data_IF_392443643141
#
_entry.id   IF_392443643141
#
_cell.length_a   1.000
_cell.length_b   1.000
_cell.length_c   1.000
_cell.angle_alpha   90.00
_cell.angle_beta   90.00
_cell.angle_gamma   90.00
#
_symmetry.space_group_name_H-M   'P 1'
#
loop_
_entity.id
_entity.type
_entity.pdbx_description
1 polymer ?
#
# COMPACT_ATOMS: atom_id res chain seq x y z
N UNK A 1 -3.65 3.94 -1.62
CA UNK A 1 -5.00 3.98 -1.40
C UNK A 1 -5.62 4.18 -1.42
N UNK A 2 -6.40 5.02 -2.15
CA UNK A 2 -7.78 5.50 -2.60
C UNK A 2 -8.19 4.33 -3.80
N UNK A 3 -7.17 4.06 -4.99
CA UNK A 3 -7.62 3.36 -5.63
C UNK A 3 -7.74 1.64 -5.41
N UNK A 4 -7.55 1.49 -3.89
CA UNK A 4 -7.97 0.17 -3.71
C UNK A 4 -8.77 0.61 -2.63
N UNK A 5 -9.72 1.17 -1.87
CA UNK A 5 -10.42 1.44 -0.62
C UNK A 5 -11.98 2.39 -1.45
N UNK A 6 -11.59 2.74 -2.64
CA UNK A 6 -12.90 3.63 -2.87
C UNK A 6 -13.58 4.34 -1.89
N UNK A 7 -14.60 4.03 -1.87
CA UNK A 7 -15.84 5.17 -1.17
C UNK A 7 -15.41 4.52 0.19
N UNK A 8 -14.85 2.98 0.58
CA UNK A 8 -14.80 2.79 1.77
C UNK A 8 -13.28 3.12 2.93
N UNK A 9 -12.85 4.05 2.80
CA UNK A 9 -11.77 4.17 3.32
C UNK A 9 -12.00 4.94 4.63
N UNK A 10 -11.64 4.94 5.87
CA UNK A 10 -11.89 5.84 6.86
C UNK A 10 -12.05 7.33 6.67
N UNK A 11 -12.91 7.48 6.70
CA UNK A 11 -13.07 8.76 6.18
C UNK A 11 -13.12 9.81 7.50
N UNK A 12 -13.14 11.17 7.49
CA UNK A 12 -13.15 12.03 8.58
C UNK A 12 -14.26 13.19 8.76
N UNK A 13 -15.46 12.50 7.87
CA UNK A 13 -16.96 13.05 7.67
C UNK A 13 -16.52 14.48 6.67
N UNK A 14 -15.33 14.84 6.51
CA UNK A 14 -15.37 16.41 5.73
C UNK A 14 -15.31 15.55 4.19
N UNK A 15 -16.34 16.43 3.34
CA UNK A 15 -17.02 15.99 1.89
C UNK A 15 -16.66 14.36 1.65
N UNK A 16 -17.74 13.78 3.09
CA UNK A 16 -18.34 12.62 2.72
C UNK A 16 -19.19 12.36 1.61
N UNK A 17 -19.93 13.44 0.98
CA UNK A 17 -20.59 13.48 -0.26
C UNK A 17 -19.72 13.02 -1.81
N UNK A 18 -18.21 13.48 -1.53
CA UNK A 18 -17.77 13.34 -2.66
C UNK A 18 -17.02 12.28 -2.90
N UNK A 19 -17.13 11.61 -4.33
CA UNK A 19 -16.47 10.32 -4.32
C UNK A 19 -15.08 10.30 -4.16
N UNK A 20 -14.69 9.33 -3.61
CA UNK A 20 -13.25 9.32 -3.45
C UNK A 20 -12.68 7.95 -5.02
N UNK A 21 -13.68 7.73 -5.78
CA UNK A 21 -13.40 6.75 -6.88
C UNK A 21 -12.29 7.12 -7.77
N UNK A 22 -11.66 6.62 -8.18
CA UNK A 22 -10.59 6.77 -9.15
C UNK A 22 -11.18 5.55 -10.78
N UNK A 23 -10.69 6.01 -11.52
CA UNK A 23 -10.50 4.76 -13.23
C UNK A 23 -9.49 4.40 -13.46
N UNK A 24 -8.85 4.55 -12.70
CA UNK A 24 -7.29 4.02 -13.51
C UNK A 24 -5.93 4.07 -11.82
N UNK A 25 -5.34 3.41 -11.56
CA UNK A 25 -4.29 3.93 -10.57
C UNK A 25 -2.75 3.40 -10.73
N UNK A 26 -1.88 4.35 -11.03
CA UNK A 26 -0.56 4.28 -11.28
C UNK A 26 -0.20 4.03 -9.93
N UNK A 27 0.91 2.72 -9.91
CA UNK A 27 1.18 2.67 -8.53
C UNK A 27 2.99 3.39 -8.95
N UNK A 28 4.03 4.37 -8.62
CA UNK A 28 5.27 4.27 -9.08
C UNK A 28 6.05 4.31 -7.35
N UNK A 29 6.55 3.01 -7.45
CA UNK A 29 7.76 2.99 -6.44
C UNK A 29 6.56 2.36 -5.01
N UNK A 30 5.66 2.30 -5.28
CA UNK A 30 4.92 2.80 -3.42
C UNK A 30 5.54 1.91 -2.68
N UNK A 31 5.64 2.19 -1.24
CA UNK A 31 4.99 0.48 -0.27
C UNK A 31 4.00 0.48 0.09
N UNK A 32 3.40 -0.90 -0.32
CA UNK A 32 2.42 -1.56 -0.88
C UNK A 32 1.80 -2.29 0.89
N UNK A 33 2.55 -2.82 1.22
CA UNK A 33 2.44 -4.10 2.58
C UNK A 33 3.86 -3.64 3.37
N UNK A 34 3.60 -2.68 4.60
CA UNK A 34 4.34 -2.10 5.79
C UNK A 34 5.13 -2.81 6.26
N UNK A 35 4.22 -4.20 7.24
CA UNK A 35 5.27 -5.07 7.89
C UNK A 35 5.90 -6.14 7.11
N UNK A 36 6.06 -5.97 5.43
CA UNK A 36 6.67 -6.89 4.84
C UNK A 36 8.50 -5.83 4.45
N UNK A 37 8.13 -4.74 4.56
CA UNK A 37 9.19 -4.16 4.10
C UNK A 37 10.70 -4.53 4.65
N UNK A 38 11.13 -4.85 5.78
CA UNK A 38 12.14 -5.59 6.29
C UNK A 38 12.56 -6.87 5.40
N UNK A 39 11.88 -7.24 5.04
CA UNK A 39 11.52 -8.87 4.17
C UNK A 39 13.19 -9.22 3.37
N UNK A 40 12.81 -7.57 1.96
CA UNK A 40 14.25 -7.27 1.87
C UNK A 40 14.90 -6.67 1.85
N UNK A 41 16.27 -6.76 1.20
CA UNK A 41 17.55 -5.74 1.18
C UNK A 41 16.63 -4.25 0.97
N UNK A 42 16.70 -3.63 1.76
CA UNK A 42 17.22 -2.19 1.91
C UNK A 42 17.71 -1.19 2.36
N UNK A 43 18.26 -0.12 2.19
CA UNK A 43 19.39 0.83 3.18
C UNK A 43 19.05 1.70 3.93
N UNK A 44 17.48 1.55 4.37
CA UNK A 44 16.77 1.87 5.09
C UNK A 44 16.00 0.69 6.53
N UNK A 45 15.90 1.10 7.70
CA UNK A 45 15.14 -0.06 8.23
C UNK A 45 13.97 0.34 8.84
N UNK A 46 12.98 -0.22 8.02
CA UNK A 46 11.65 0.00 7.94
C UNK A 46 10.80 -0.35 9.54
N UNK A 47 11.78 -0.54 10.20
CA UNK A 47 11.09 -0.75 11.67
C UNK A 47 11.41 0.29 12.06
N UNK A 48 11.95 1.19 12.09
CA UNK A 48 12.60 2.32 12.78
C UNK A 48 11.70 3.42 12.84
N UNK A 49 10.91 3.87 14.05
CA UNK A 49 9.61 4.71 14.36
C UNK A 49 9.44 5.86 13.67
N UNK A 50 11.27 6.37 13.25
CA UNK A 50 11.18 7.67 12.56
C UNK A 50 11.20 7.37 10.89
N UNK A 51 11.32 6.32 10.26
CA UNK A 51 11.55 6.03 9.24
C UNK A 51 9.74 6.37 8.50
N UNK A 52 9.66 6.38 6.91
CA UNK A 52 8.16 7.00 6.37
C UNK A 52 7.06 6.38 7.12
N UNK A 53 7.36 4.81 7.31
CA UNK A 53 6.13 3.93 7.48
C UNK A 53 5.99 4.35 8.87
N UNK A 54 6.50 4.27 9.40
CA UNK A 54 6.59 4.12 11.05
C UNK A 54 5.76 5.85 11.47
N UNK A 55 6.35 7.03 10.66
CA UNK A 55 6.04 8.36 10.58
C UNK A 55 4.13 8.55 10.06
N UNK A 56 4.36 7.41 9.26
CA UNK A 56 2.20 7.38 8.44
C UNK A 56 1.92 6.81 9.88
N UNK A 57 2.16 6.09 10.20
CA UNK A 57 1.17 4.99 11.78
C UNK A 57 1.13 5.99 12.80
N UNK A 58 1.98 7.36 12.95
CA UNK A 58 1.87 8.34 14.25
C UNK A 58 2.88 8.35 14.93
N UNK A 59 3.93 7.44 14.43
CA UNK A 59 5.44 7.36 15.15
C UNK A 59 5.26 6.03 15.83
N UNK A 60 5.94 4.88 15.13
CA UNK A 60 6.02 3.52 16.23
C UNK A 60 6.91 2.70 14.60
N UNK A 61 7.21 2.02 15.59
CA UNK A 61 7.39 0.04 15.05
C UNK A 61 6.66 -0.47 14.06
N UNK A 62 6.53 -0.43 12.50
CA UNK A 62 5.73 -0.83 12.07
C UNK A 62 5.03 -2.35 12.30
N UNK A 63 5.69 -3.44 13.00
CA UNK A 63 5.66 -4.49 13.94
C UNK A 63 4.87 -4.54 15.06
N UNK A 64 5.25 -3.78 15.89
CA UNK A 64 4.48 -3.66 16.69
C UNK A 64 2.92 -2.91 16.96
N UNK A 65 2.75 -2.19 15.96
CA UNK A 65 1.73 -1.70 15.70
C UNK A 65 1.27 -2.46 14.34
N UNK A 66 1.01 -3.78 13.98
CA UNK A 66 -0.11 -4.33 13.72
C UNK A 66 -1.26 -3.83 12.86
N UNK A 67 -2.21 -3.54 13.38
CA UNK A 67 -3.30 -2.74 13.20
C UNK A 67 -3.13 -1.47 12.33
N UNK A 68 -2.07 -0.32 13.20
CA UNK A 68 -2.10 0.20 12.38
C UNK A 68 -1.85 0.41 10.73
N UNK A 69 -0.20 -0.50 10.86
CA UNK A 69 0.41 -0.71 9.72
C UNK A 69 -0.59 -1.40 8.48
N UNK A 70 -1.56 -2.07 9.33
CA UNK A 70 -2.24 -3.03 8.02
C UNK A 70 -3.45 -1.82 7.88
N UNK A 71 -3.98 -0.75 8.41
CA UNK A 71 -4.39 0.30 8.05
C UNK A 71 -3.71 0.89 7.09
N UNK A 72 -2.28 1.13 6.88
CA UNK A 72 -2.01 1.92 6.45
C UNK A 72 -1.17 1.45 5.22
N UNK A 73 -1.34 -0.46 5.11
CA UNK A 73 -1.00 -0.63 3.67
C UNK A 73 -2.09 -0.92 2.92
N UNK A 74 -1.81 -0.92 1.32
CA UNK A 74 -2.69 -0.69 0.00
C UNK A 74 -3.18 -2.33 0.22
N UNK A 75 -2.23 -3.39 0.32
CA UNK A 75 -2.38 -4.85 0.18
C UNK A 75 -3.69 -5.03 1.10
N UNK A 76 -3.74 -5.05 2.43
CA UNK A 76 -4.92 -4.87 3.16
C UNK A 76 -6.11 -4.72 2.25
N UNK A 77 -6.35 -4.21 1.69
CA UNK A 77 -7.84 -3.31 1.00
C UNK A 77 -8.29 -4.29 -0.29
N UNK A 78 -7.32 -5.59 -0.62
CA UNK A 78 -7.52 -5.89 -1.91
C UNK A 78 -8.12 -7.48 -1.54
N UNK A 79 -9.59 -7.25 -2.77
CA UNK A 79 -10.27 -8.74 -2.38
C UNK A 79 -10.67 -9.10 -3.75
N UNK A 80 -11.14 -10.15 -3.72
CA UNK A 80 -11.83 -10.89 -5.20
C UNK A 80 -13.15 -9.62 -5.53
N UNK A 81 -13.86 -9.58 -4.64
CA UNK A 81 -14.74 -9.13 -4.46
C UNK A 81 -15.08 -7.61 -4.77
N UNK A 82 -14.17 -6.63 -4.27
CA UNK A 82 -13.31 -5.26 -4.16
C UNK A 82 -13.51 -4.80 -5.87
N UNK A 83 -14.57 -3.59 -6.55
CA UNK A 83 -13.64 -3.21 -8.07
C UNK A 83 -12.94 -2.86 -7.60
N UNK A 84 -11.80 -2.79 -8.54
CA UNK A 84 -10.22 -2.61 -8.65
C UNK A 84 -10.47 -2.16 -10.19
N UNK A 85 -9.58 -0.47 -10.29
CA UNK A 85 -9.58 0.08 -11.34
C UNK A 85 -8.45 -0.50 -11.99
N UNK A 86 -8.35 -0.58 -13.37
CA UNK A 86 -7.09 -1.23 -14.07
C UNK A 86 -5.88 -0.14 -13.49
N UNK A 87 -4.79 -1.17 -12.98
CA UNK A 87 -3.65 -0.68 -11.91
C UNK A 87 -2.21 -0.94 -13.10
N UNK A 88 -1.54 0.33 -13.31
CA UNK A 88 -0.03 0.04 -13.75
C UNK A 88 1.12 0.12 -12.88
N UNK A 89 1.86 -0.36 -12.62
CA UNK A 89 2.92 -0.82 -11.29
C UNK A 89 4.03 -0.30 -12.27
N UNK A 90 5.31 0.32 -11.79
CA UNK A 90 6.37 1.10 -12.34
C UNK A 90 7.13 0.76 -11.34
N UNK A 91 8.66 0.34 -10.96
CA UNK A 91 9.42 -0.18 -10.04
C UNK A 91 10.59 -0.10 -10.49
N UNK A 92 11.28 0.59 -9.86
CA UNK A 92 13.06 0.34 -10.36
C UNK A 92 13.34 -0.71 -9.87
N UNK A 93 14.40 -1.70 -10.31
CA UNK A 93 14.50 -3.19 -10.40
C UNK A 93 16.21 -3.05 -8.82
N UNK A 94 16.63 -1.76 -9.07
CA UNK A 94 17.58 -1.33 -7.75
C UNK A 94 17.00 -0.57 -6.81
N UNK A 95 15.90 -0.02 -6.68
CA UNK A 95 15.39 0.91 -5.64
C UNK A 95 16.17 0.56 -4.39
N UNK A 96 16.58 1.37 -3.99
CA UNK A 96 17.17 1.21 -2.42
C UNK A 96 16.45 1.58 -1.35
N UNK A 97 15.59 2.06 -1.43
CA UNK A 97 14.53 2.65 -0.11
C UNK A 97 13.14 1.70 -0.34
N UNK A 98 12.64 1.56 -1.07
CA UNK A 98 11.54 0.61 -1.11
C UNK A 98 11.51 -0.59 -1.96
N UNK A 99 12.06 -1.67 -1.38
CA UNK A 99 12.11 -2.72 -1.87
C UNK A 99 11.27 -3.52 -3.15
N UNK A 100 11.67 -3.53 -4.16
CA UNK A 100 11.17 -3.78 -5.38
C UNK A 100 10.18 -5.00 -5.05
N UNK A 101 10.23 -5.73 -4.48
CA UNK A 101 9.26 -6.68 -3.83
C UNK A 101 7.87 -6.62 -3.13
N UNK A 102 7.93 -5.18 -3.04
CA UNK A 102 6.82 -4.55 -2.73
C UNK A 102 5.96 -4.34 -3.96
N UNK A 103 5.93 -4.10 -5.04
CA UNK A 103 5.69 -4.18 -6.43
C UNK A 103 5.28 -5.40 -7.12
N UNK A 104 6.35 -6.31 -6.44
CA UNK A 104 6.22 -8.06 -6.98
C UNK A 104 4.84 -8.71 -6.19
N UNK A 105 4.25 -8.47 -4.89
CA UNK A 105 3.76 -8.79 -4.07
C UNK A 105 2.54 -8.15 -4.65
N UNK A 106 2.15 -6.82 -4.81
CA UNK A 106 0.84 -6.03 -5.40
C UNK A 106 0.47 -6.88 -6.87
N UNK A 107 1.82 -7.11 -7.70
CA UNK A 107 1.26 -7.64 -8.64
C UNK A 107 0.97 -8.96 -8.91
N UNK A 108 1.58 -9.59 -8.02
CA UNK A 108 0.69 -11.27 -8.12
C UNK A 108 -0.22 -11.07 -7.34
N UNK A 109 -0.95 -10.47 -6.39
CA UNK A 109 -1.86 -10.45 -5.63
C UNK A 109 -3.20 -9.95 -6.31
N UNK A 110 -2.95 -8.97 -7.28
CA UNK A 110 -3.66 -8.34 -7.99
C UNK A 110 -4.05 -9.41 -9.36
N UNK A 111 -3.04 -10.26 -9.67
CA UNK A 111 -3.32 -11.25 -10.76
C UNK A 111 -3.93 -12.33 -10.22
N UNK A 112 -3.63 -12.87 -8.91
CA UNK A 112 -4.35 -14.01 -8.18
C UNK A 112 -5.85 -13.69 -8.08
N UNK A 113 -6.25 -12.33 -7.56
CA UNK A 113 -7.45 -11.81 -7.44
C UNK A 113 -8.47 -11.74 -9.05
N UNK A 114 -7.89 -11.79 -10.24
CA UNK A 114 -8.37 -11.74 -11.23
C UNK A 114 -8.33 -10.42 -11.66
N UNK A 115 -7.60 -9.70 -11.51
CA UNK A 115 -7.48 -7.84 -11.07
C UNK A 115 -6.77 -7.51 -12.83
N UNK A 116 -7.04 -6.69 -13.60
CA UNK A 116 -6.55 -5.80 -14.22
C UNK A 116 -5.05 -4.85 -14.02
N UNK A 117 -4.12 -5.27 -14.53
CA UNK A 117 -2.73 -4.87 -13.95
C UNK A 117 -1.72 -5.67 -14.87
#
# INVERSE_FOLDING_TARGET
MAGFTGNRAPDTDAYAEESAEVNAIVDWHGPTDFAKMNFYPSSQNHSDPQCPEGVVIGGGDVLEHPDLSAQASPMTYLSADMPTPSTLIMHGGRDQLVPFNQSCRLYATLKALGKDV
#
